data_IF_418092370881
#
_entry.id   IF_418092370881
#
_cell.length_a   1.000
_cell.length_b   1.000
_cell.length_c   1.000
_cell.angle_alpha   90.00
_cell.angle_beta   90.00
_cell.angle_gamma   90.00
#
_symmetry.space_group_name_H-M   'P 1'
#
loop_
_entity.id
_entity.type
_entity.pdbx_description
1 polymer ?
#
# COMPACT_ATOMS: atom_id res chain seq x y z
N UNK A 1 17.28 -8.72 -8.17
CA UNK A 1 17.05 -7.78 -7.61
C UNK A 1 17.20 -7.65 -6.31
N UNK A 2 17.65 -6.33 -5.23
CA UNK A 2 18.13 -6.50 -3.95
C UNK A 2 16.58 -6.48 -2.84
N UNK A 3 17.04 -7.59 -1.63
CA UNK A 3 15.54 -7.22 -0.87
C UNK A 3 15.06 -6.01 -0.30
N UNK A 4 16.06 -5.01 -0.60
CA UNK A 4 15.52 -3.20 0.05
C UNK A 4 15.85 -2.52 -1.24
N UNK A 5 14.66 -2.04 -2.32
CA UNK A 5 15.30 -1.15 -2.82
C UNK A 5 15.37 -0.20 -2.71
N UNK A 6 15.69 0.23 -1.60
CA UNK A 6 15.61 2.18 -1.33
C UNK A 6 16.73 2.27 -1.01
N UNK A 7 17.04 3.49 -1.64
CA UNK A 7 18.93 3.72 -0.85
C UNK A 7 18.56 4.16 0.99
N UNK A 8 19.62 3.32 1.11
CA UNK A 8 20.02 2.89 2.59
C UNK A 8 20.87 4.54 3.05
N UNK A 9 19.71 5.10 4.53
CA UNK A 9 19.75 6.06 5.11
C UNK A 9 18.56 7.15 4.41
N UNK A 10 17.69 6.33 3.86
CA UNK A 10 16.32 7.42 3.52
C UNK A 10 14.85 6.76 4.22
N UNK A 11 14.42 8.07 4.50
CA UNK A 11 12.73 7.60 5.34
C UNK A 11 12.50 6.20 4.69
N UNK A 12 12.53 6.01 2.98
CA UNK A 12 11.41 4.92 3.06
C UNK A 12 12.47 3.77 3.30
N UNK A 13 13.95 3.58 3.10
CA UNK A 13 14.54 2.41 3.59
C UNK A 13 14.25 2.05 5.24
N UNK A 14 14.29 3.24 6.23
CA UNK A 14 13.95 3.26 7.19
C UNK A 14 12.54 2.61 7.41
N UNK A 15 11.61 2.61 6.80
CA UNK A 15 10.29 2.31 6.98
C UNK A 15 10.24 0.99 6.46
N UNK A 16 10.99 0.29 5.34
CA UNK A 16 11.00 -0.67 4.93
C UNK A 16 11.30 -2.10 5.70
N UNK A 17 12.77 -1.31 6.53
CA UNK A 17 13.16 -2.25 7.09
C UNK A 17 12.97 -2.98 7.79
N UNK A 18 11.69 -1.35 9.05
CA UNK A 18 11.09 -1.81 9.98
C UNK A 18 9.55 -2.62 9.75
N UNK A 19 9.12 -2.61 8.60
CA UNK A 19 8.10 -3.39 8.31
C UNK A 19 8.46 -5.20 8.00
N UNK A 20 9.53 -5.30 7.19
CA UNK A 20 10.38 -6.65 7.11
C UNK A 20 10.84 -6.88 8.50
N UNK A 21 11.45 -6.14 9.21
CA UNK A 21 11.47 -6.61 10.45
C UNK A 21 10.27 -7.23 11.34
N UNK A 22 9.20 -6.31 11.31
CA UNK A 22 7.82 -7.28 11.85
C UNK A 22 7.60 -8.11 11.09
N UNK A 23 7.55 -8.30 9.78
CA UNK A 23 7.36 -9.25 8.87
C UNK A 23 7.61 -10.85 9.37
N UNK A 24 9.08 -10.65 9.96
CA UNK A 24 9.53 -11.78 10.52
C UNK A 24 9.38 -12.07 12.05
N UNK A 25 8.36 -11.31 12.31
CA UNK A 25 8.26 -11.46 13.97
C UNK A 25 7.42 -12.24 14.25
N UNK A 26 7.72 -12.95 15.37
CA UNK A 26 6.88 -14.30 15.97
C UNK A 26 5.43 -13.98 16.25
N UNK A 27 4.84 -12.39 16.32
CA UNK A 27 3.74 -11.88 16.93
C UNK A 27 2.99 -11.38 15.94
N UNK A 28 3.17 -11.25 14.29
CA UNK A 28 3.24 -10.94 13.54
C UNK A 28 2.32 -12.24 12.89
N UNK A 29 0.90 -12.00 12.16
CA UNK A 29 0.07 -13.09 11.76
C UNK A 29 -0.17 -12.39 10.36
N UNK A 30 -0.06 -13.16 9.62
CA UNK A 30 -0.36 -13.05 7.92
C UNK A 30 -0.38 -14.50 7.10
N UNK A 31 -1.84 -13.83 6.50
CA UNK A 31 -2.21 -15.37 6.04
C UNK A 31 -2.72 -14.53 4.26
N UNK A 32 -2.32 -15.43 3.27
CA UNK A 32 -3.07 -14.97 1.80
C UNK A 32 -4.25 -14.98 2.21
N UNK A 33 -5.37 -14.39 0.79
CA UNK A 33 -6.84 -14.57 1.38
C UNK A 33 -7.11 -15.90 0.51
N UNK A 34 -8.17 -16.62 1.20
CA UNK A 34 -8.58 -17.87 0.27
C UNK A 34 -8.96 -17.39 -1.11
N UNK A 35 -8.57 -18.34 -1.89
CA UNK A 35 -9.19 -18.67 -3.69
C UNK A 35 -10.08 -19.54 -3.63
N UNK A 36 -10.71 -19.64 -4.51
CA UNK A 36 -11.58 -20.66 -5.47
C UNK A 36 -10.45 -21.72 -6.12
N UNK A 37 -11.04 -22.77 -6.52
CA UNK A 37 -10.34 -23.53 -7.14
C UNK A 37 -10.43 -22.99 -8.33
N UNK A 38 -10.96 -22.55 -9.20
CA UNK A 38 -11.47 -21.80 -10.49
C UNK A 38 -10.91 -20.36 -10.63
N UNK A 39 -10.62 -19.41 -9.33
CA UNK A 39 -8.99 -18.46 -9.31
C UNK A 39 -7.97 -19.15 -9.22
N UNK A 40 -7.42 -20.33 -8.58
CA UNK A 40 -6.12 -20.54 -8.56
C UNK A 40 -6.23 -21.02 -10.30
N UNK A 41 -7.39 -22.24 -10.54
CA UNK A 41 -6.62 -22.23 -12.08
C UNK A 41 -6.81 -21.17 -13.48
N UNK A 42 -7.46 -20.00 -13.10
CA UNK A 42 -7.33 -19.37 -14.00
C UNK A 42 -5.99 -18.19 -13.80
N UNK A 43 -5.35 -18.12 -12.57
CA UNK A 43 -4.18 -17.67 -12.52
C UNK A 43 -2.73 -18.07 -12.79
N UNK A 44 -2.94 -19.84 -12.88
CA UNK A 44 -2.00 -20.86 -12.87
C UNK A 44 -1.48 -21.11 -14.44
N UNK A 45 -2.82 -21.13 -15.37
CA UNK A 45 -3.30 -21.48 -16.35
C UNK A 45 -3.46 -20.88 -17.46
N UNK A 46 -3.43 -19.48 -17.16
CA UNK A 46 -3.78 -17.91 -18.30
C UNK A 46 -2.84 -16.97 -17.89
N UNK A 47 -1.50 -17.47 -18.53
CA UNK A 47 -0.67 -16.11 -18.35
C UNK A 47 -1.13 -14.67 -18.88
N UNK A 48 -2.04 -14.31 -19.63
CA UNK A 48 -2.55 -12.96 -19.96
C UNK A 48 -3.25 -12.69 -19.26
N UNK A 49 -4.27 -13.27 -18.61
CA UNK A 49 -4.77 -13.12 -17.56
C UNK A 49 -4.19 -12.89 -16.57
N UNK A 50 -3.41 -13.71 -15.87
CA UNK A 50 -2.61 -13.11 -14.57
C UNK A 50 -1.66 -12.06 -15.07
N UNK A 51 -1.13 -11.50 -16.02
CA UNK A 51 -0.74 -9.91 -16.50
C UNK A 51 -1.73 -9.10 -16.01
N UNK A 52 -3.01 -9.12 -16.62
CA UNK A 52 -3.95 -8.28 -16.18
C UNK A 52 -4.53 -7.82 -14.51
N UNK A 53 -4.75 -9.22 -14.16
CA UNK A 53 -4.58 -9.59 -12.92
C UNK A 53 -3.35 -8.55 -11.26
N UNK A 54 -2.34 -9.62 -12.08
CA UNK A 54 -0.95 -8.08 -11.47
C UNK A 54 -0.91 -6.83 -11.85
N UNK A 55 -1.33 -6.11 -12.90
CA UNK A 55 -1.98 -4.58 -13.34
C UNK A 55 -3.12 -4.32 -11.95
N UNK A 56 -3.77 -4.94 -12.23
CA UNK A 56 -5.02 -4.61 -11.14
C UNK A 56 -4.76 -4.84 -9.28
N UNK A 57 -3.85 -5.49 -9.18
CA UNK A 57 -4.03 -6.21 -7.92
C UNK A 57 -2.66 -4.91 -7.02
N UNK A 58 -1.65 -4.53 -8.21
CA UNK A 58 -0.62 -3.14 -8.36
C UNK A 58 -1.77 -2.01 -7.46
N UNK A 59 -2.80 -1.55 -8.48
CA UNK A 59 -3.51 -0.55 -8.26
C UNK A 59 -4.59 -0.30 -6.90
N UNK A 60 -4.80 -1.59 -6.86
CA UNK A 60 -5.86 -2.01 -6.16
C UNK A 60 -4.84 -1.63 -4.40
N UNK A 61 -3.74 -2.67 -4.24
CA UNK A 61 -2.64 -2.55 -3.46
C UNK A 61 -2.75 -0.98 -2.53
N UNK A 62 -1.60 -0.24 -3.87
CA UNK A 62 -1.71 0.80 -3.73
C UNK A 62 -3.15 1.95 -3.42
N UNK A 63 -3.96 1.41 -3.87
CA UNK A 63 -5.16 2.20 -3.61
C UNK A 63 -5.67 2.31 -2.25
N UNK A 64 -5.65 0.95 -2.00
CA UNK A 64 -6.04 0.91 -0.58
C UNK A 64 -5.16 1.08 1.00
N UNK A 65 -3.50 0.59 0.62
CA UNK A 65 -2.92 1.21 1.41
C UNK A 65 -2.97 2.40 1.57
N UNK A 66 -3.04 3.31 0.72
CA UNK A 66 -3.48 5.43 0.68
C UNK A 66 -4.42 5.71 1.30
N UNK A 67 -5.31 5.16 1.44
CA UNK A 67 -6.84 4.86 2.21
C UNK A 67 -6.74 4.46 3.08
N UNK A 68 -6.22 3.36 3.97
CA UNK A 68 -5.81 2.84 4.98
C UNK A 68 -4.69 3.91 6.11
N UNK A 69 -3.60 4.25 5.09
CA UNK A 69 -3.10 5.35 5.82
C UNK A 69 -3.76 6.19 6.35
N UNK A 70 -4.24 7.25 5.45
CA UNK A 70 -5.06 8.29 5.55
C UNK A 70 -6.52 8.04 6.89
N UNK A 71 -7.02 7.07 6.62
CA UNK A 71 -7.90 6.69 7.83
C UNK A 71 -7.30 6.52 9.30
N UNK A 72 -5.89 5.78 8.90
CA UNK A 72 -4.94 5.83 10.41
C UNK A 72 -4.59 6.84 10.83
N UNK A 73 -4.35 8.15 9.76
CA UNK A 73 -3.27 9.17 10.35
C UNK A 73 -3.82 10.66 9.30
N UNK A 74 -5.26 10.65 9.83
CA UNK A 74 -5.93 11.83 9.08
C UNK A 74 -5.19 12.97 9.27
N UNK A 75 -3.99 13.37 9.79
CA UNK A 75 -2.97 14.77 9.73
C UNK A 75 -1.37 14.05 9.54
N UNK A 76 -1.53 13.33 8.04
CA UNK A 76 -0.55 12.72 8.19
C UNK A 76 0.21 13.81 6.72
N UNK A 77 1.52 14.29 6.85
CA UNK A 77 2.24 14.85 5.85
C UNK A 77 2.08 14.01 4.35
N UNK A 78 2.06 15.16 3.47
CA UNK A 78 2.00 14.28 2.21
C UNK A 78 3.13 13.49 2.15
N UNK A 79 4.47 14.20 2.83
CA UNK A 79 5.63 13.32 2.89
C UNK A 79 5.10 11.79 3.51
N UNK A 80 4.82 11.58 4.64
CA UNK A 80 4.48 10.76 5.36
C UNK A 80 3.91 9.43 4.51
N UNK A 81 2.38 10.35 3.66
CA UNK A 81 1.77 9.15 2.54
C UNK A 81 2.73 8.90 2.05
N UNK A 82 3.21 9.66 0.65
CA UNK A 82 4.37 9.02 -0.13
C UNK A 82 5.09 8.07 0.26
N UNK A 83 5.75 8.11 1.22
CA UNK A 83 7.24 7.23 1.90
C UNK A 83 6.39 5.76 2.58
N UNK A 84 5.69 6.29 3.07
CA UNK A 84 4.89 4.77 3.92
C UNK A 84 4.16 4.41 3.16
N UNK A 85 3.75 4.69 1.85
CA UNK A 85 2.83 3.44 1.00
C UNK A 85 3.86 3.15 -0.33
N UNK A 86 5.02 4.19 -0.98
CA UNK A 86 5.71 3.30 -1.64
C UNK A 86 6.52 2.17 -1.19
N UNK A 87 6.75 2.22 0.11
CA UNK A 87 7.41 1.62 1.48
C UNK A 87 6.76 -0.03 1.74
N UNK A 88 5.18 0.22 2.24
CA UNK A 88 4.12 -0.77 2.35
C UNK A 88 3.95 -1.49 1.11
N UNK A 89 3.89 -0.88 -0.31
CA UNK A 89 3.07 -1.66 -1.70
C UNK A 89 4.84 -1.39 -2.88
N UNK A 90 5.80 -1.98 -1.86
CA UNK A 90 6.97 -2.58 -3.05
C UNK A 90 6.76 -3.85 -3.12
N UNK A 91 7.83 -4.56 -4.59
CA UNK A 91 7.34 -5.79 -4.37
C UNK A 91 8.52 -6.51 -3.40
N UNK A 92 9.56 -5.62 -2.73
CA UNK A 92 10.09 -6.52 -1.86
C UNK A 92 9.33 -6.82 -0.65
N UNK A 93 8.17 -5.69 -0.52
CA UNK A 93 7.60 -5.94 1.04
C UNK A 93 6.61 -7.18 0.35
N UNK A 94 6.24 -7.48 -0.71
CA UNK A 94 5.23 -8.23 -0.78
C UNK A 94 6.01 -10.07 -1.27
N UNK A 95 7.26 -9.77 -1.34
CA UNK A 95 8.23 -10.62 -1.66
C UNK A 95 8.12 -11.23 -0.36
N UNK A 96 8.73 -10.56 0.76
CA UNK A 96 9.15 -10.86 2.40
C UNK A 96 7.72 -11.46 2.72
N UNK A 97 6.24 -11.11 2.17
CA UNK A 97 5.27 -11.82 2.71
C UNK A 97 5.28 -13.41 2.45
N UNK A 98 5.33 -13.23 1.07
CA UNK A 98 5.45 -14.50 0.35
C UNK A 98 6.86 -16.13 0.75
N UNK A 99 7.49 -15.35 1.25
CA UNK A 99 8.75 -16.07 1.49
C UNK A 99 8.46 -16.51 3.02
N UNK A 100 8.03 -15.45 3.98
CA UNK A 100 7.18 -16.15 5.38
C UNK A 100 6.09 -16.54 5.13
N UNK A 101 5.57 -16.93 4.11
CA UNK A 101 4.42 -18.08 4.27
C UNK A 101 5.08 -19.33 3.17
N UNK A 102 6.38 -19.46 2.86
CA UNK A 102 6.58 -20.55 2.30
C UNK A 102 6.76 -20.58 1.04
N UNK A 103 5.94 -19.97 0.37
CA UNK A 103 5.13 -19.99 -1.20
C UNK A 103 6.50 -19.05 -1.96
N UNK A 104 7.96 -19.05 -1.56
CA UNK A 104 8.86 -18.34 -2.42
C UNK A 104 9.88 -18.57 -1.24
N UNK A 105 11.38 -18.72 -2.22
CA UNK A 105 12.55 -18.97 -1.21
C UNK A 105 13.47 -17.64 -1.35
N UNK A 106 13.68 -17.34 -0.08
CA UNK A 106 14.99 -15.76 -0.22
C UNK A 106 15.78 -15.73 -1.28
N UNK A 107 15.72 -16.50 -1.37
CA UNK A 107 16.69 -16.71 -2.96
C UNK A 107 16.51 -16.17 -4.17
N UNK A 108 15.12 -16.20 -4.51
CA UNK A 108 13.78 -15.98 -5.41
C UNK A 108 14.24 -14.34 -6.06
N UNK A 109 13.90 -14.21 -6.78
CA UNK A 109 13.85 -13.11 -8.05
C UNK A 109 12.18 -12.54 -7.14
N UNK A 110 12.64 -11.23 -6.17
CA UNK A 110 11.60 -10.30 -5.73
C UNK A 110 10.82 -9.93 -6.58
N UNK A 111 10.71 -9.45 -7.89
CA UNK A 111 9.96 -9.39 -9.46
C UNK A 111 8.64 -10.26 -9.28
N UNK A 112 8.96 -11.55 -8.91
CA UNK A 112 8.21 -12.68 -9.76
C UNK A 112 7.15 -12.72 -8.60
N UNK A 113 7.51 -13.00 -7.18
CA UNK A 113 6.89 -12.79 -5.91
C UNK A 113 5.81 -11.55 -5.15
N UNK A 114 6.57 -10.79 -5.99
CA UNK A 114 5.39 -9.40 -5.81
C UNK A 114 4.44 -9.65 -6.74
N UNK A 115 4.79 -9.75 -8.14
CA UNK A 115 4.19 -9.96 -9.06
C UNK A 115 2.90 -10.80 -8.76
N UNK A 116 3.26 -12.08 -8.03
CA UNK A 116 2.23 -13.17 -7.55
C UNK A 116 1.19 -12.91 -6.49
N UNK A 117 1.70 -11.95 -5.52
CA UNK A 117 0.95 -11.62 -4.81
C UNK A 117 0.27 -10.68 -5.21
N UNK A 118 0.36 -9.74 -5.85
CA UNK A 118 -0.80 -8.46 -6.15
C UNK A 118 -1.74 -9.76 -7.48
N UNK A 119 -1.50 -10.04 -7.71
CA UNK A 119 -2.13 -11.56 -8.83
C UNK A 119 -3.43 -12.18 -8.05
N UNK A 120 -2.91 -12.25 -6.76
CA UNK A 120 -3.57 -12.96 -5.35
C UNK A 120 -4.69 -12.06 -4.92
N UNK A 121 -4.47 -11.23 -4.96
CA UNK A 121 -4.56 -9.56 -4.13
C UNK A 121 -6.31 -9.95 -5.08
N UNK A 122 -6.03 -9.09 -6.78
CA UNK A 122 -6.62 -8.98 -7.74
C UNK A 122 -7.97 -9.69 -7.23
N UNK A 123 -7.41 -11.60 -7.89
CA UNK A 123 -8.17 -12.55 -7.66
C UNK A 123 -9.66 -12.67 -6.32
N UNK A 124 -8.84 -12.45 -5.76
CA UNK A 124 -9.76 -12.64 -4.56
C UNK A 124 -10.76 -11.54 -4.26
N UNK A 125 -10.17 -10.22 -4.75
CA UNK A 125 -11.36 -9.07 -4.66
C UNK A 125 -12.36 -8.93 -6.05
N UNK A 126 -12.00 -10.21 -6.92
CA UNK A 126 -13.01 -10.50 -8.42
C UNK A 126 -14.09 -11.68 -7.73
N UNK A 127 -13.59 -12.50 -6.93
CA UNK A 127 -15.13 -13.40 -5.93
C UNK A 127 -15.56 -13.03 -4.95
N UNK A 128 -14.39 -11.97 -4.07
CA UNK A 128 -15.37 -11.20 -2.88
C UNK A 128 -15.61 -9.76 -3.28
N UNK A 129 -17.13 -9.79 -1.94
CA UNK A 129 -17.03 -8.23 -1.60
C UNK A 129 -16.53 -7.37 -1.43
N UNK A 130 -16.87 -6.40 -1.87
CA UNK A 130 -15.30 -4.94 -1.01
C UNK A 130 -15.43 -5.02 0.10
N UNK A 131 -16.61 -5.17 1.19
CA UNK A 131 -16.75 -5.22 2.33
C UNK A 131 -15.68 -6.68 3.06
N UNK A 132 -15.40 -8.07 2.04
CA UNK A 132 -14.78 -8.67 2.73
C UNK A 132 -13.26 -8.69 2.21
N UNK A 133 -13.32 -8.01 1.11
CA UNK A 133 -11.48 -7.30 0.93
C UNK A 133 -10.97 -6.56 2.28
N UNK A 134 -11.75 -5.72 2.19
CA UNK A 134 -11.63 -4.84 3.24
C UNK A 134 -11.34 -4.97 4.51
N UNK A 135 -11.99 -5.79 4.93
CA UNK A 135 -11.73 -6.48 6.20
C UNK A 135 -10.65 -7.42 6.22
N UNK A 136 -9.90 -8.32 5.10
CA UNK A 136 -8.97 -8.64 5.41
C UNK A 136 -8.04 -7.92 4.87
N UNK A 137 -7.76 -7.21 4.02
CA UNK A 137 -6.80 -6.48 4.15
C UNK A 137 -6.76 -5.84 5.59
N UNK A 138 -7.35 -4.73 6.45
CA UNK A 138 -7.33 -4.62 7.62
C UNK A 138 -6.67 -5.47 8.47
N UNK A 139 -7.26 -6.68 8.39
CA UNK A 139 -6.75 -8.03 10.02
C UNK A 139 -5.26 -8.54 9.10
N UNK A 140 -5.13 -8.09 7.82
CA UNK A 140 -3.38 -8.38 7.68
C UNK A 140 -2.80 -7.35 7.42
N UNK A 141 -2.48 -6.22 7.33
CA UNK A 141 -2.28 -4.62 7.08
C UNK A 141 -2.26 -3.77 8.34
N UNK A 142 -3.17 -4.06 9.23
CA UNK A 142 -3.03 -2.83 10.05
C UNK A 142 -1.66 -2.71 11.00
N UNK A 143 -1.27 -3.69 11.23
CA UNK A 143 0.07 -3.82 12.08
C UNK A 143 1.21 -3.38 11.25
N UNK A 144 1.18 -3.49 10.29
CA UNK A 144 2.43 -3.27 8.84
C UNK A 144 2.07 -1.45 9.02
N UNK A 145 0.71 -0.88 8.58
CA UNK A 145 0.86 0.16 8.65
C UNK A 145 0.86 0.97 9.64
N UNK A 146 0.81 0.36 10.99
CA UNK A 146 1.29 1.21 12.10
C UNK A 146 2.81 1.03 12.65
N UNK A 147 3.28 -0.08 11.91
CA UNK A 147 5.31 0.14 12.04
C UNK A 147 5.67 0.98 10.99
N UNK A 148 5.13 0.95 9.78
CA UNK A 148 5.36 2.33 9.19
C UNK A 148 5.38 3.72 9.58
N UNK A 149 3.88 3.69 10.20
CA UNK A 149 3.98 5.36 10.93
C UNK A 149 5.13 5.60 12.06
N UNK A 150 5.25 4.38 13.24
CA UNK A 150 6.33 4.73 13.94
C UNK A 150 7.60 4.63 13.14
N UNK A 151 8.01 4.10 12.44
CA UNK A 151 9.35 4.34 11.70
C UNK A 151 9.58 5.41 11.42
N UNK A 152 8.54 5.75 10.37
CA UNK A 152 8.65 7.54 10.29
C UNK A 152 8.13 8.12 11.04
N UNK A 153 8.01 8.53 12.20
CA UNK A 153 8.12 9.15 13.10
C UNK A 153 9.53 9.19 13.84
N UNK A 154 9.70 7.85 13.95
CA UNK A 154 11.30 7.44 14.92
C UNK A 154 12.01 8.29 13.78
N UNK A 155 12.04 8.30 12.32
CA UNK A 155 13.17 8.57 11.17
C UNK A 155 13.47 10.49 11.74
N UNK A 156 11.69 10.86 11.61
CA UNK A 156 11.96 12.50 11.80
C UNK A 156 12.19 13.04 13.15
N UNK A 157 12.23 12.16 14.09
CA UNK A 157 12.77 12.95 15.36
C UNK A 157 14.64 12.93 15.35
N UNK A 158 15.04 11.34 14.98
CA UNK A 158 16.38 11.72 14.18
C UNK A 158 17.05 12.31 13.92
N UNK A 159 16.25 13.20 12.59
CA UNK A 159 16.61 13.97 11.50
C UNK A 159 16.51 15.22 11.25
N UNK A 160 15.66 15.43 12.06
CA UNK A 160 15.73 17.23 12.35
C UNK A 160 15.94 17.63 13.40
N UNK A 161 16.53 19.22 13.13
CA UNK A 161 16.56 19.89 14.09
C UNK A 161 15.23 20.79 14.29
N UNK A 162 15.16 20.90 15.30
CA UNK A 162 13.89 21.91 15.85
C UNK A 162 13.99 23.01 15.87
N UNK A 163 12.86 23.95 14.16
CA UNK A 163 12.70 24.85 13.70
C UNK A 163 11.31 24.54 12.81
N UNK A 164 10.79 26.08 12.33
CA UNK A 164 9.40 26.45 12.27
C UNK A 164 9.03 26.30 10.52
N UNK A 165 7.89 25.95 10.22
CA UNK A 165 7.15 26.61 9.34
C UNK A 165 7.16 26.28 7.96
N UNK A 166 6.03 25.67 7.59
CA UNK A 166 6.47 25.77 5.98
C UNK A 166 5.33 26.36 5.00
N UNK A 167 5.42 26.71 3.83
CA UNK A 167 4.96 27.54 3.09
C UNK A 167 4.26 27.05 1.93
N UNK A 168 3.86 25.59 1.97
CA UNK A 168 3.56 25.10 0.54
C UNK A 168 2.20 24.55 0.50
N UNK A 169 1.30 25.27 1.22
CA UNK A 169 -0.22 24.97 1.42
C UNK A 169 -1.25 25.94 0.37
N UNK A 170 -0.52 26.91 0.34
CA UNK A 170 -1.31 27.75 -0.46
C UNK A 170 -2.04 27.52 -2.11
N UNK A 171 -1.27 26.65 -2.78
CA UNK A 171 -1.32 26.54 -4.29
C UNK A 171 -2.54 25.06 -4.58
N UNK A 172 -2.46 24.23 -3.25
CA UNK A 172 -3.11 23.79 -3.15
C UNK A 172 -4.41 23.63 -2.90
N UNK A 173 -4.81 24.59 -1.72
CA UNK A 173 -6.32 25.48 -1.32
C UNK A 173 -6.61 25.73 -2.47
N UNK A 174 -6.24 27.00 -3.41
CA UNK A 174 -6.46 27.24 -4.76
C UNK A 174 -7.10 26.41 -5.79
N UNK A 175 -6.55 24.89 -5.60
CA UNK A 175 -7.11 24.51 -6.55
C UNK A 175 -8.23 23.57 -6.07
N UNK A 176 -8.45 23.08 -5.15
CA UNK A 176 -9.68 22.51 -4.52
C UNK A 176 -10.48 23.39 -4.45
N UNK A 177 -10.70 24.75 -4.06
CA UNK A 177 -11.68 26.00 -4.08
C UNK A 177 -12.08 26.02 -5.59
N UNK A 178 -10.98 25.92 -6.98
CA UNK A 178 -11.65 26.14 -7.94
C UNK A 178 -12.83 24.61 -8.60
N UNK A 179 -11.92 23.65 -7.69
CA UNK A 179 -13.20 22.58 -7.94
C UNK A 179 -14.52 22.83 -7.44
N UNK A 180 -14.80 22.87 -6.08
CA UNK A 180 -15.82 23.57 -5.19
C UNK A 180 -16.45 24.27 -5.86
N UNK A 181 -16.02 25.56 -6.78
CA UNK A 181 -16.83 26.09 -7.42
C UNK A 181 -17.24 25.69 -8.62
N UNK A 182 -16.57 24.78 -9.47
CA UNK A 182 -17.62 24.44 -10.60
C UNK A 182 -18.44 23.70 -10.08
N UNK A 183 -18.14 22.34 -9.19
CA UNK A 183 -19.35 21.30 -9.17
C UNK A 183 -20.39 22.10 -8.33
N UNK A 184 -20.76 23.37 -7.60
CA UNK A 184 -21.53 24.21 -7.29
C UNK A 184 -22.38 25.04 -8.99
N UNK A 185 -21.14 25.49 -9.43
CA UNK A 185 -21.61 26.33 -10.81
C UNK A 185 -22.73 24.88 -11.91
N UNK A 186 -22.25 23.64 -11.98
CA UNK A 186 -23.00 22.59 -12.43
C UNK A 186 -24.06 22.41 -12.07
N UNK A 187 -24.11 22.11 -10.76
CA UNK A 187 -25.54 21.47 -9.55
C UNK A 187 -26.54 22.85 -9.84
N UNK A 188 -26.55 23.93 -9.71
CA UNK A 188 -27.30 25.09 -10.42
C UNK A 188 -27.93 25.21 -11.48
N UNK A 189 -26.52 24.92 -12.57
CA UNK A 189 -26.91 24.97 -13.81
C UNK A 189 -27.75 23.33 -14.15
N UNK A 190 -27.77 22.27 -13.71
CA UNK A 190 -28.63 21.28 -13.29
C UNK A 190 -30.07 21.58 -12.53
N UNK A 191 -30.20 22.42 -12.14
CA UNK A 191 -31.54 22.65 -11.10
C UNK A 191 -31.57 22.30 -9.82
N UNK A 192 -30.19 21.47 -9.57
CA UNK A 192 -30.20 20.30 -7.94
C UNK A 192 -29.78 21.49 -6.82
N UNK A 193 -29.82 22.78 -6.94
CA UNK A 193 -29.47 23.37 -5.68
C UNK A 193 -29.99 24.76 -6.25
#
# INVERSE_FOLDING_TARGET
MAAFPFNKGTVSDSIQRHVVDKIYSSHFVFELPPLSDAAWSSICNNSAERDRLEFVGDALMSGTVSEELYRIRIQGSPGFYTNARSALTANSTFAHLMHRLGHHDMRDKVKPAGDAFETIIAAYRNETSAEAFQQWFRDNFTQLIHVACAAYDSWMNLSMPRSKGSGGSVKQRRLLDKAKHRQKAEKRARGLL
#
